data_IF_605448748950
#
_entry.id   IF_605448748950
#
_cell.length_a   1.000
_cell.length_b   1.000
_cell.length_c   1.000
_cell.angle_alpha   90.00
_cell.angle_beta   90.00
_cell.angle_gamma   90.00
#
_symmetry.space_group_name_H-M   'P 1'
#
loop_
_entity.id
_entity.type
_entity.pdbx_description
1 polymer ?
#
# COMPACT_ATOMS: atom_id res chain seq x y z
N UNK A 1 0.21 -32.25 17.90
CA UNK A 1 1.45 -31.77 17.61
C UNK A 1 2.34 -30.91 16.64
N UNK A 2 2.31 -32.14 15.69
CA UNK A 2 2.62 -31.30 14.18
C UNK A 2 1.55 -30.31 13.87
N UNK A 3 0.35 -30.34 13.74
CA UNK A 3 -0.42 -29.45 13.04
C UNK A 3 -0.74 -28.17 13.61
N UNK A 4 -0.54 -27.99 15.57
CA UNK A 4 -0.12 -26.71 15.96
C UNK A 4 1.28 -26.01 15.71
N UNK A 5 1.61 -26.42 15.38
CA UNK A 5 3.32 -25.42 15.06
C UNK A 5 3.13 -25.40 13.85
N UNK A 6 2.41 -25.85 13.02
CA UNK A 6 2.27 -25.87 11.64
C UNK A 6 1.59 -24.26 11.50
N UNK A 7 0.47 -24.20 12.21
CA UNK A 7 -0.42 -22.90 12.36
C UNK A 7 0.44 -22.29 12.64
N UNK A 8 1.10 -21.93 14.29
CA UNK A 8 2.47 -20.93 14.51
C UNK A 8 3.21 -20.78 13.32
N UNK A 9 3.75 -21.82 12.47
CA UNK A 9 4.65 -20.92 11.33
C UNK A 9 3.96 -20.57 10.53
N UNK A 10 2.86 -20.82 9.80
CA UNK A 10 1.97 -20.36 9.33
C UNK A 10 1.75 -19.01 9.54
N UNK A 11 1.00 -18.79 10.53
CA UNK A 11 0.95 -17.47 11.17
C UNK A 11 2.04 -16.68 11.62
N UNK A 12 2.98 -16.75 12.05
CA UNK A 12 3.92 -16.20 11.90
C UNK A 12 5.26 -15.79 10.74
N UNK A 13 5.30 -16.42 9.84
CA UNK A 13 5.43 -16.34 8.64
C UNK A 13 4.86 -15.18 7.82
N UNK A 14 3.15 -14.98 7.87
CA UNK A 14 2.14 -14.13 7.58
C UNK A 14 2.58 -13.31 8.21
N UNK A 15 2.42 -12.72 9.49
CA UNK A 15 2.88 -12.01 10.18
C UNK A 15 4.42 -11.00 9.81
N UNK A 16 5.11 -11.76 10.21
CA UNK A 16 6.33 -11.30 9.76
C UNK A 16 6.64 -10.84 7.93
N UNK A 17 5.62 -11.20 7.48
CA UNK A 17 5.20 -10.40 5.62
C UNK A 17 4.75 -8.99 5.51
N UNK A 18 3.33 -9.29 6.63
CA UNK A 18 3.21 -8.02 7.20
C UNK A 18 3.85 -6.67 7.99
N UNK A 19 4.31 -7.60 8.42
CA UNK A 19 5.79 -6.35 9.44
C UNK A 19 6.69 -6.00 8.25
N UNK A 20 7.58 -6.63 7.82
CA UNK A 20 8.23 -5.92 6.34
C UNK A 20 7.50 -5.42 5.30
N UNK A 21 6.45 -5.54 4.96
CA UNK A 21 5.84 -4.51 4.34
C UNK A 21 5.42 -3.25 4.74
N UNK A 22 4.78 -3.00 5.66
CA UNK A 22 4.82 -2.03 6.68
C UNK A 22 6.34 -1.56 7.06
N UNK A 23 7.05 -1.98 7.31
CA UNK A 23 8.26 -1.22 7.85
C UNK A 23 9.02 -0.71 6.83
N UNK A 24 8.97 -1.49 5.12
CA UNK A 24 9.26 -0.80 4.07
C UNK A 24 8.51 0.46 3.87
N UNK A 25 6.92 0.54 3.65
CA UNK A 25 6.56 1.88 2.93
C UNK A 25 6.66 2.92 4.13
N UNK A 26 7.23 2.77 5.33
CA UNK A 26 7.87 3.48 6.57
C UNK A 26 9.03 4.22 6.60
N UNK A 27 10.06 2.80 5.77
CA UNK A 27 11.57 3.61 5.77
C UNK A 27 11.75 4.34 4.21
N UNK A 28 11.06 3.35 3.24
CA UNK A 28 11.12 4.26 2.11
C UNK A 28 9.61 5.08 1.56
N UNK A 29 9.58 5.77 2.40
CA UNK A 29 8.02 6.64 2.75
C UNK A 29 7.92 7.36 0.82
N UNK A 30 8.77 8.41 0.49
CA UNK A 30 8.72 9.39 -1.01
C UNK A 30 8.92 8.18 -2.09
N UNK A 31 9.42 7.04 -1.90
CA UNK A 31 9.35 6.08 -3.24
C UNK A 31 7.81 5.52 -3.13
N UNK A 32 7.50 5.12 -2.16
CA UNK A 32 6.33 4.54 -2.26
C UNK A 32 4.75 5.45 -2.65
N UNK A 33 5.17 6.39 -1.54
CA UNK A 33 4.24 7.46 -2.04
C UNK A 33 4.15 8.12 -3.25
N UNK A 34 5.26 8.20 -3.98
CA UNK A 34 5.26 8.78 -5.78
C UNK A 34 4.96 7.42 -6.23
N UNK A 35 4.39 6.47 -5.72
CA UNK A 35 3.69 5.64 -6.66
C UNK A 35 2.22 5.57 -6.66
N UNK A 36 2.03 5.91 -5.31
CA UNK A 36 0.43 6.53 -5.20
C UNK A 36 0.08 7.80 -5.99
N UNK A 37 1.29 8.81 -5.94
CA UNK A 37 0.67 9.76 -6.61
C UNK A 37 0.38 9.54 -8.05
N UNK A 38 1.49 8.50 -8.84
CA UNK A 38 1.29 8.47 -10.04
C UNK A 38 0.19 7.65 -10.48
N UNK A 39 -0.40 6.76 -9.91
CA UNK A 39 -2.09 6.09 -9.34
C UNK A 39 -2.93 7.46 -9.68
N UNK A 40 -2.70 8.06 -8.58
CA UNK A 40 -3.81 9.50 -8.53
C UNK A 40 -4.10 10.46 -9.27
N UNK A 41 -2.24 10.56 -9.84
CA UNK A 41 -2.36 11.86 -11.28
C UNK A 41 -3.08 10.86 -12.35
N UNK A 42 -3.06 9.77 -12.34
CA UNK A 42 -3.48 9.30 -13.39
C UNK A 42 -2.00 9.28 -15.21
N UNK A 43 -1.11 9.67 -14.82
CA UNK A 43 -0.21 10.31 -15.77
C UNK A 43 0.44 9.13 -16.46
N UNK A 44 0.05 8.06 -16.48
CA UNK A 44 0.54 6.95 -17.34
C UNK A 44 -0.23 6.34 -17.91
N UNK A 45 -1.72 6.80 -17.83
CA UNK A 45 -2.54 6.21 -18.58
C UNK A 45 -3.07 6.88 -19.80
N UNK A 46 -3.45 5.92 -21.06
CA UNK A 46 -3.49 6.12 -22.55
C UNK A 46 -3.93 8.22 -22.76
N UNK A 47 -3.30 8.61 -23.06
CA UNK A 47 -3.70 9.97 -23.47
C UNK A 47 -5.25 10.43 -23.89
N UNK A 48 -5.88 9.63 -24.96
CA UNK A 48 -7.28 9.54 -25.15
C UNK A 48 -8.21 8.81 -24.01
N UNK A 49 -7.63 8.71 -22.86
CA UNK A 49 -8.59 7.61 -21.99
C UNK A 49 -9.69 8.41 -21.62
N UNK A 50 -10.83 7.83 -21.64
CA UNK A 50 -12.13 8.55 -20.63
C UNK A 50 -12.05 8.76 -19.18
N UNK A 51 -10.91 8.01 -18.67
CA UNK A 51 -10.64 8.16 -17.40
C UNK A 51 -10.32 9.46 -16.72
N UNK A 52 -9.21 10.13 -17.75
CA UNK A 52 -8.48 11.43 -16.93
C UNK A 52 -9.58 12.14 -15.97
N UNK A 53 -10.73 12.27 -16.53
CA UNK A 53 -11.50 12.90 -15.41
C UNK A 53 -11.88 12.72 -13.61
N UNK A 54 -10.97 11.71 -13.44
CA UNK A 54 -10.99 11.38 -12.41
C UNK A 54 -9.38 11.02 -11.84
N UNK A 55 -8.47 11.95 -12.10
CA UNK A 55 -7.53 12.72 -11.86
C UNK A 55 -7.67 13.65 -10.62
N UNK A 56 -6.96 12.83 -9.46
CA UNK A 56 -6.62 13.74 -8.31
C UNK A 56 -5.46 14.48 -8.22
N UNK A 57 -5.23 15.88 -8.40
CA UNK A 57 -3.93 16.54 -8.58
C UNK A 57 -3.33 16.99 -7.01
N UNK A 58 -4.21 17.07 -5.95
CA UNK A 58 -4.32 17.47 -4.24
C UNK A 58 -3.17 16.79 -3.79
N UNK A 59 -1.59 17.35 -3.53
CA UNK A 59 -0.64 16.41 -2.67
C UNK A 59 -1.37 15.88 -1.57
N UNK A 60 -2.08 17.15 -0.85
CA UNK A 60 -2.44 16.60 0.47
C UNK A 60 -3.05 15.24 0.43
N UNK A 61 -4.19 15.10 -0.42
CA UNK A 61 -5.11 13.86 -0.96
C UNK A 61 -3.88 12.69 -1.25
N UNK A 62 -2.98 13.03 -1.96
CA UNK A 62 -1.99 11.86 -1.94
C UNK A 62 -1.62 11.25 -0.75
N UNK A 63 -1.06 12.32 0.16
CA UNK A 63 -0.59 11.67 1.61
C UNK A 63 -1.62 11.35 2.14
N UNK A 64 -3.00 11.43 2.16
CA UNK A 64 -4.01 11.05 2.97
C UNK A 64 -4.53 9.49 3.00
N UNK A 65 -4.26 9.31 1.54
CA UNK A 65 -4.62 8.19 0.41
C UNK A 65 -3.44 6.55 0.95
N UNK A 66 -2.50 7.57 1.06
CA UNK A 66 -1.18 6.80 1.65
C UNK A 66 -1.39 6.84 2.79
N UNK A 67 -1.31 7.30 4.00
CA UNK A 67 -1.54 6.60 5.11
C UNK A 67 -2.29 5.61 5.30
N UNK A 68 -3.70 6.12 4.98
CA UNK A 68 -4.69 5.05 4.77
C UNK A 68 -4.16 3.62 4.30
N UNK A 69 -3.46 3.46 3.06
CA UNK A 69 -3.35 2.47 3.13
C UNK A 69 -2.60 1.79 3.49
N UNK A 70 -1.52 2.08 4.13
CA UNK A 70 -0.40 1.38 5.42
C UNK A 70 -1.19 1.33 6.50
N UNK A 71 -1.63 2.30 6.94
CA UNK A 71 -2.64 1.93 8.04
C UNK A 71 -3.99 1.01 8.05
N UNK A 72 -4.69 1.01 7.04
CA UNK A 72 -5.34 -0.59 6.50
C UNK A 72 -4.56 -1.59 6.36
N UNK A 73 -3.44 -1.69 6.11
CA UNK A 73 -2.65 -2.51 5.33
C UNK A 73 -2.79 -3.39 7.02
N UNK A 74 -2.28 -2.44 8.04
CA UNK A 74 -1.68 -2.88 9.75
C UNK A 74 -2.85 -2.91 10.43
N UNK A 75 -3.99 -2.43 10.13
CA UNK A 75 -5.31 -2.85 11.19
C UNK A 75 -5.93 -3.80 10.63
N UNK A 76 -6.14 -4.74 9.42
CA UNK A 76 -7.05 -5.71 8.71
C UNK A 76 -6.59 -6.82 8.89
N UNK A 77 -5.60 -7.18 9.18
CA UNK A 77 -4.87 -8.56 9.90
C UNK A 77 -4.73 -9.00 11.16
#
# INVERSE_FOLDING_TARGET
>A
MVTRIAKIVALGSFGIMVLLVAFNNVVDYNSNLDFVRHILLMDTIFENSSLKWRSIDSVFLHHTFYILIVDHQDIVE
#
